data_IF_311607215777
#
_entry.id   IF_311607215777
#
_cell.length_a   1.000
_cell.length_b   1.000
_cell.length_c   1.000
_cell.angle_alpha   90.00
_cell.angle_beta   90.00
_cell.angle_gamma   90.00
#
_symmetry.space_group_name_H-M   'P 1'
#
loop_
_entity.id
_entity.type
_entity.pdbx_description
1 polymer ?
#
# COMPACT_ATOMS: atom_id res chain seq x y z
N UNK A 1 3.92 35.79 -17.64
CA UNK A 1 4.56 35.10 -17.23
C UNK A 1 3.83 34.29 -15.95
N UNK A 2 3.34 33.03 -15.93
CA UNK A 2 3.02 32.59 -14.59
C UNK A 2 3.26 31.40 -14.33
N UNK A 3 4.43 30.78 -13.81
CA UNK A 3 4.95 29.66 -13.69
C UNK A 3 4.04 28.62 -13.38
N UNK A 4 4.46 27.56 -13.91
CA UNK A 4 3.44 25.96 -13.96
C UNK A 4 3.69 25.26 -12.79
N UNK A 5 3.20 24.13 -12.48
CA UNK A 5 3.88 22.62 -12.00
C UNK A 5 3.33 22.54 -10.70
N UNK A 6 2.32 21.50 -10.61
CA UNK A 6 2.17 20.45 -9.62
C UNK A 6 1.33 19.14 -10.22
N UNK A 7 1.68 18.80 -11.30
CA UNK A 7 0.85 18.06 -12.40
C UNK A 7 1.85 16.64 -11.90
N UNK A 8 1.48 15.93 -10.84
CA UNK A 8 1.67 14.84 -9.88
C UNK A 8 1.77 13.74 -10.68
N UNK A 9 3.10 13.15 -10.92
CA UNK A 9 3.40 12.41 -12.21
C UNK A 9 2.10 11.12 -11.86
N UNK A 10 1.20 10.56 -12.25
CA UNK A 10 0.83 9.43 -12.41
C UNK A 10 1.79 8.16 -13.45
N UNK A 11 2.09 7.01 -12.65
CA UNK A 11 2.89 6.44 -13.75
C UNK A 11 2.17 6.13 -14.60
N UNK A 12 2.70 6.06 -15.82
CA UNK A 12 1.93 5.47 -17.04
C UNK A 12 2.82 4.05 -17.02
N UNK A 13 1.74 2.82 -16.65
CA UNK A 13 2.32 1.63 -16.73
C UNK A 13 0.85 1.02 -16.41
N UNK A 14 0.00 1.33 -17.53
CA UNK A 14 -1.37 0.15 -18.27
C UNK A 14 -0.91 -0.71 -19.23
N UNK A 15 0.98 -1.32 -19.42
CA UNK A 15 0.38 -1.72 -20.74
C UNK A 15 1.30 -2.59 -20.35
N UNK A 16 0.47 -4.00 -19.87
CA UNK A 16 0.59 -5.17 -20.32
C UNK A 16 -0.22 -6.21 -19.23
N UNK A 17 -1.44 -5.82 -19.13
CA UNK A 17 -2.35 -6.99 -18.56
C UNK A 17 -3.21 -7.91 -19.52
N UNK A 18 -3.10 -8.96 -19.66
CA UNK A 18 -3.30 -9.82 -20.99
C UNK A 18 -4.32 -10.32 -20.64
N UNK A 19 -5.43 -9.58 -19.55
CA UNK A 19 -7.03 -10.07 -19.24
C UNK A 19 -7.80 -8.69 -19.50
N UNK A 20 -8.92 -8.55 -19.87
CA UNK A 20 -9.72 -7.38 -20.14
C UNK A 20 -10.13 -7.00 -18.41
N UNK A 21 -9.57 -7.34 -17.40
CA UNK A 21 -10.02 -7.18 -16.16
C UNK A 21 -9.14 -5.59 -15.94
N UNK A 22 -9.97 -5.15 -15.12
CA UNK A 22 -9.87 -3.64 -14.91
C UNK A 22 -8.54 -3.85 -13.46
N UNK A 23 -7.72 -3.04 -13.55
CA UNK A 23 -6.64 -3.18 -12.50
C UNK A 23 -7.04 -2.43 -11.49
N UNK A 24 -7.35 -2.30 -9.69
CA UNK A 24 -7.30 -1.43 -8.81
C UNK A 24 -6.43 -0.61 -9.35
N UNK A 25 -6.28 1.25 -8.55
CA UNK A 25 -5.40 1.73 -8.17
C UNK A 25 -4.68 1.56 -6.75
N UNK A 26 -3.53 2.07 -7.15
CA UNK A 26 -2.83 2.55 -5.42
C UNK A 26 -2.26 3.29 -5.41
N UNK A 27 -2.36 3.79 -4.01
CA UNK A 27 -2.04 5.19 -3.67
C UNK A 27 -1.45 5.02 -2.32
N UNK A 28 -0.74 5.52 -1.52
CA UNK A 28 0.11 5.79 -0.71
C UNK A 28 -0.56 5.91 0.65
N UNK A 29 -2.29 5.59 0.68
CA UNK A 29 -3.09 5.92 1.90
C UNK A 29 -4.39 4.78 1.52
N UNK A 30 -4.30 4.26 0.26
CA UNK A 30 -5.51 3.66 0.32
C UNK A 30 -5.61 2.98 -1.11
N UNK A 31 -6.51 2.32 -1.93
CA UNK A 31 -7.13 1.28 -2.59
C UNK A 31 -8.32 1.81 -3.55
N UNK A 32 -8.59 2.29 -4.49
CA UNK A 32 -9.58 2.55 -5.44
C UNK A 32 -9.25 1.59 -6.42
N UNK A 33 -11.45 1.10 -6.84
CA UNK A 33 -11.08 0.29 -8.18
C UNK A 33 -10.97 0.76 -9.30
N UNK A 34 -11.44 2.48 -9.14
CA UNK A 34 -11.18 3.06 -10.09
C UNK A 34 -10.94 4.78 -9.63
N UNK A 35 -10.80 5.01 -10.95
CA UNK A 35 -10.85 6.93 -10.58
C UNK A 35 -12.48 7.14 -10.55
N UNK A 36 -12.16 8.00 -9.30
CA UNK A 36 -13.50 8.54 -8.95
C UNK A 36 -14.17 8.00 -8.11
N UNK A 37 -13.87 6.18 -7.68
CA UNK A 37 -14.44 5.91 -6.99
C UNK A 37 -13.87 6.38 -5.42
N UNK A 38 -14.92 5.49 -4.48
CA UNK A 38 -14.47 5.45 -3.05
C UNK A 38 -12.96 5.31 -2.47
N UNK A 39 -11.91 5.63 -1.73
CA UNK A 39 -10.88 5.27 -1.51
C UNK A 39 -10.84 4.33 -0.06
N UNK A 40 -10.94 3.10 -0.69
CA UNK A 40 -10.74 2.03 0.45
C UNK A 40 -9.22 2.45 0.98
N UNK A 41 -9.64 3.21 2.48
CA UNK A 41 -8.39 3.15 3.44
C UNK A 41 -7.59 1.65 3.35
N UNK A 42 -6.05 1.41 3.03
CA UNK A 42 -5.20 0.62 3.78
C UNK A 42 -4.17 0.64 3.88
N UNK A 43 -3.43 0.19 4.43
CA UNK A 43 -1.98 -0.31 5.21
C UNK A 43 -1.20 -0.96 4.44
N UNK A 44 0.04 -0.33 3.89
CA UNK A 44 0.78 -1.05 3.43
C UNK A 44 2.41 -1.36 4.07
N UNK A 45 2.89 -2.42 4.27
CA UNK A 45 4.52 -2.75 4.92
C UNK A 45 4.73 -3.82 4.59
N UNK A 46 6.47 -4.14 4.89
CA UNK A 46 7.30 -5.11 4.39
C UNK A 46 7.04 -6.32 5.25
N UNK A 47 6.34 -7.39 4.52
CA UNK A 47 6.10 -8.52 4.90
C UNK A 47 7.28 -9.82 5.27
N UNK A 48 7.77 -10.18 6.24
CA UNK A 48 8.64 -11.50 6.48
C UNK A 48 7.64 -12.57 6.57
N UNK A 49 6.66 -12.80 6.58
CA UNK A 49 5.86 -14.02 6.69
C UNK A 49 6.14 -14.95 6.49
N UNK A 50 6.99 -15.85 7.04
CA UNK A 50 7.08 -17.27 6.81
C UNK A 50 6.38 -18.23 6.32
N UNK A 51 5.04 -17.84 6.43
CA UNK A 51 4.27 -19.12 5.26
C UNK A 51 3.66 -18.62 4.10
N UNK A 52 4.18 -17.27 3.51
CA UNK A 52 4.60 -17.33 2.11
C UNK A 52 6.08 -17.09 1.70
N UNK A 53 6.67 -18.42 1.70
CA UNK A 53 8.38 -17.96 1.41
C UNK A 53 8.05 -18.18 -0.08
N UNK A 54 8.12 -16.63 -0.70
CA UNK A 54 8.60 -17.19 -2.29
C UNK A 54 9.80 -18.26 -2.15
N UNK A 55 10.09 -19.07 -2.77
CA UNK A 55 11.01 -20.25 -2.58
C UNK A 55 12.27 -19.73 -2.64
N UNK A 56 12.32 -17.92 -3.52
CA UNK A 56 13.82 -17.41 -2.92
C UNK A 56 14.19 -16.64 -1.87
N UNK A 57 12.82 -16.46 -1.28
CA UNK A 57 13.33 -15.61 0.10
C UNK A 57 12.93 -14.66 -0.17
N UNK A 58 12.16 -14.15 -0.93
CA UNK A 58 12.01 -12.62 -1.34
C UNK A 58 11.26 -11.44 -0.47
N UNK A 59 11.23 -10.64 -0.09
CA UNK A 59 10.56 -9.78 0.74
C UNK A 59 9.13 -9.17 -0.09
N UNK A 60 7.73 -9.72 0.74
CA UNK A 60 6.78 -9.56 -0.04
C UNK A 60 6.21 -7.81 0.76
N UNK A 61 5.00 -7.01 0.11
CA UNK A 61 4.34 -6.35 0.56
C UNK A 61 3.34 -6.72 0.89
N UNK A 62 2.84 -6.42 2.31
CA UNK A 62 1.42 -6.76 2.85
C UNK A 62 0.64 -5.61 2.53
N UNK A 63 -0.76 -6.17 2.23
CA UNK A 63 -1.78 -4.98 2.76
C UNK A 63 -2.97 -5.31 3.68
N UNK A 64 -3.14 -4.22 4.75
CA UNK A 64 -4.26 -4.55 5.65
C UNK A 64 -5.01 -3.48 4.96
N UNK A 65 -6.49 -4.22 5.52
CA UNK A 65 -7.62 -3.13 5.45
C UNK A 65 -7.73 -3.09 6.85
N UNK A 66 -7.86 -1.61 7.64
CA UNK A 66 -7.96 -2.30 8.78
C UNK A 66 -9.62 -1.89 9.72
N UNK A 67 -10.46 -1.35 8.84
CA UNK A 67 -11.50 -0.81 9.23
C UNK A 67 -12.96 -1.44 8.75
N UNK A 68 -12.68 -2.12 7.73
CA UNK A 68 -13.76 -2.87 7.21
C UNK A 68 -13.61 -4.41 7.52
N UNK A 69 -12.61 -4.92 7.36
CA UNK A 69 -11.88 -6.30 7.29
C UNK A 69 -12.00 -6.77 6.05
N UNK A 70 -12.59 -6.28 5.00
CA UNK A 70 -12.94 -6.56 3.41
C UNK A 70 -12.55 -5.59 2.55
N UNK A 71 -11.20 -6.05 1.45
CA UNK A 71 -11.31 -5.31 0.30
C UNK A 71 -12.37 -5.63 -0.66
N UNK A 72 -12.64 -5.21 -1.65
CA UNK A 72 -13.47 -4.83 -2.70
C UNK A 72 -13.47 -6.13 -3.59
N UNK A 73 -14.29 -6.43 -4.41
CA UNK A 73 -14.72 -7.78 -4.96
C UNK A 73 -13.59 -7.80 -6.09
N UNK A 74 -13.47 -6.51 -6.68
CA UNK A 74 -12.64 -6.11 -7.72
C UNK A 74 -10.86 -6.14 -7.10
N UNK A 75 -10.68 -5.89 -6.19
CA UNK A 75 -9.30 -5.92 -5.50
C UNK A 75 -9.10 -7.49 -5.24
N UNK A 76 -10.02 -8.31 -4.42
CA UNK A 76 -10.24 -9.51 -3.94
C UNK A 76 -10.31 -10.77 -5.52
N UNK A 77 -10.68 -10.18 -6.58
CA UNK A 77 -10.82 -10.85 -7.97
C UNK A 77 -8.96 -10.90 -8.50
N UNK A 78 -8.53 -10.07 -8.07
CA UNK A 78 -6.83 -9.76 -8.29
C UNK A 78 -5.94 -10.93 -7.72
N UNK A 79 -6.08 -11.29 -6.60
CA UNK A 79 -5.24 -11.50 -5.51
C UNK A 79 -5.62 -12.79 -4.92
N UNK A 80 -7.04 -13.13 -5.12
CA UNK A 80 -7.42 -14.66 -4.66
C UNK A 80 -6.95 -15.80 -5.57
N UNK A 81 -6.65 -16.71 -5.08
CA UNK A 81 -6.23 -17.84 -5.40
C UNK A 81 -5.16 -17.81 -6.33
N UNK A 82 -4.21 -16.62 -6.29
CA UNK A 82 -2.90 -16.84 -7.14
C UNK A 82 -2.14 -17.35 -6.33
N UNK A 83 -0.71 -17.84 -7.59
CA UNK A 83 0.37 -18.44 -7.13
C UNK A 83 1.44 -17.40 -6.29
N UNK A 84 1.25 -16.43 -6.55
CA UNK A 84 2.33 -15.31 -5.94
C UNK A 84 1.75 -14.04 -5.22
N UNK A 85 0.01 -14.47 -4.92
CA UNK A 85 -0.30 -13.72 -3.65
C UNK A 85 -1.47 -14.50 -2.85
N UNK A 86 -1.75 -14.18 -1.74
CA UNK A 86 -2.73 -14.63 -1.34
C UNK A 86 -3.97 -14.13 -0.18
N UNK A 87 -5.08 -13.97 -0.32
CA UNK A 87 -5.75 -13.42 0.69
C UNK A 87 -6.22 -14.70 2.14
N UNK A 88 -5.37 -13.37 2.91
CA UNK A 88 -5.40 -14.81 4.44
C UNK A 88 -6.06 -14.07 5.60
N UNK A 89 -7.34 -14.85 6.20
CA UNK A 89 -7.79 -13.91 7.22
C UNK A 89 -7.22 -14.11 8.30
N UNK A 90 -6.42 -13.03 8.69
CA UNK A 90 -5.51 -13.22 9.64
C UNK A 90 -6.51 -12.48 11.15
N UNK A 91 -7.11 -13.24 12.44
CA UNK A 91 -7.60 -13.02 13.12
C UNK A 91 -6.76 -12.05 14.23
N UNK A 92 -7.19 -11.14 14.81
CA UNK A 92 -6.47 -10.85 15.96
C UNK A 92 -7.24 -10.55 17.01
N UNK A 93 -6.81 -11.16 18.09
CA UNK A 93 -7.34 -11.83 18.86
C UNK A 93 -8.60 -10.97 19.76
N UNK A 94 -9.25 -10.29 19.14
CA UNK A 94 -10.26 -9.09 19.55
C UNK A 94 -11.19 -8.81 19.11
N UNK A 95 -11.76 -10.04 17.48
CA UNK A 95 -12.94 -9.36 17.25
C UNK A 95 -13.40 -8.99 15.69
N UNK A 96 -12.02 -8.81 15.10
CA UNK A 96 -11.96 -8.31 13.69
C UNK A 96 -10.84 -9.13 12.72
N UNK A 97 -11.69 -9.96 11.68
CA UNK A 97 -10.86 -10.57 10.64
C UNK A 97 -10.53 -9.32 9.40
N UNK A 98 -9.32 -9.44 9.94
CA UNK A 98 -8.54 -8.38 8.64
C UNK A 98 -8.10 -9.40 7.66
N UNK A 99 -8.97 -8.77 6.52
CA UNK A 99 -7.73 -9.62 5.35
C UNK A 99 -6.90 -8.66 5.15
N UNK A 100 -5.61 -9.83 5.36
CA UNK A 100 -4.48 -9.31 4.36
C UNK A 100 -3.90 -9.92 3.17
N UNK A 101 -3.80 -8.87 2.54
CA UNK A 101 -2.86 -9.50 0.86
C UNK A 101 -1.45 -9.61 1.30
N UNK A 102 -0.69 -10.72 0.79
CA UNK A 102 0.70 -10.99 0.06
C UNK A 102 1.20 -10.63 -0.68
N UNK A 103 1.73 -9.92 -1.61
CA UNK A 103 2.11 -9.40 -3.06
C UNK A 103 3.52 -10.01 -3.16
N UNK A 104 3.90 -11.20 -3.61
CA UNK A 104 4.85 -11.41 -4.18
C UNK A 104 5.98 -10.39 -5.47
N UNK A 105 7.01 -10.52 -5.35
CA UNK A 105 7.81 -9.37 -6.85
C UNK A 105 7.68 -9.76 -8.00
N UNK A 106 6.52 -10.98 -8.68
CA UNK A 106 6.49 -11.70 -9.44
C UNK A 106 4.89 -11.26 -10.05
N UNK A 107 3.92 -11.24 -9.21
CA UNK A 107 2.89 -10.51 -9.05
C UNK A 107 2.71 -9.13 -10.01
N UNK A 108 1.84 -9.16 -11.03
CA UNK A 108 1.31 -8.32 -12.52
C UNK A 108 1.27 -7.23 -11.92
N UNK A 109 0.41 -6.78 -10.61
CA UNK A 109 0.87 -5.45 -9.77
C UNK A 109 1.51 -5.32 -8.62
N UNK A 110 2.75 -6.05 -8.73
CA UNK A 110 3.13 -5.73 -7.61
C UNK A 110 4.19 -4.45 -7.71
N UNK A 111 4.69 -4.22 -9.19
CA UNK A 111 5.39 -3.17 -9.19
C UNK A 111 4.44 -1.55 -8.78
N UNK A 112 3.29 -1.49 -8.85
CA UNK A 112 2.24 -0.49 -8.54
C UNK A 112 2.06 -0.61 -6.70
N UNK A 113 1.73 -1.54 -6.94
CA UNK A 113 1.42 -1.55 -4.77
C UNK A 113 3.10 -1.57 -3.78
N UNK A 114 4.17 -1.45 -4.70
CA UNK A 114 5.44 -1.14 -4.25
C UNK A 114 5.61 0.23 -4.11
N UNK A 115 5.01 0.80 -5.18
CA UNK A 115 5.10 2.38 -5.32
C UNK A 115 4.67 2.85 -4.15
N UNK A 116 3.18 2.47 -4.39
CA UNK A 116 2.85 2.84 -3.13
C UNK A 116 2.83 2.62 -1.42
N UNK A 117 3.53 1.40 -1.25
CA UNK A 117 4.03 1.38 -0.17
C UNK A 117 5.72 2.51 0.15
N UNK A 118 6.43 2.46 -0.80
CA UNK A 118 7.32 3.15 -0.88
C UNK A 118 7.05 5.07 -0.54
N UNK A 119 5.36 5.31 -1.17
CA UNK A 119 5.03 6.56 -1.25
C UNK A 119 4.63 6.62 0.45
N UNK A 120 3.95 5.90 0.77
CA UNK A 120 3.72 5.92 2.58
C UNK A 120 4.75 5.88 3.25
N UNK A 121 5.63 5.19 3.03
CA UNK A 121 7.05 4.59 4.16
C UNK A 121 7.47 6.74 3.89
N UNK A 122 7.99 7.17 2.52
CA UNK A 122 8.32 8.48 2.81
C UNK A 122 7.20 9.68 3.21
N UNK A 123 6.40 9.48 3.18
CA UNK A 123 5.15 10.43 3.77
C UNK A 123 5.64 9.95 5.47
N UNK A 124 5.50 8.93 5.50
CA UNK A 124 5.40 8.49 7.18
C UNK A 124 7.30 9.10 7.61
N UNK A 125 8.26 9.19 7.10
CA UNK A 125 9.11 9.33 7.42
C UNK A 125 9.52 10.81 7.42
N UNK A 126 8.40 11.52 6.40
CA UNK A 126 8.75 13.35 6.26
C UNK A 126 7.99 13.73 7.78
N UNK A 127 6.59 12.95 8.19
CA UNK A 127 6.11 13.09 9.51
C UNK A 127 6.72 13.31 10.49
N UNK A 128 7.45 12.18 10.80
CA UNK A 128 8.83 11.64 11.80
C UNK A 128 9.62 12.43 11.73
N UNK A 129 10.33 13.01 10.79
CA UNK A 129 11.80 13.82 10.62
C UNK A 129 10.71 15.34 11.26
N UNK A 130 9.61 15.60 10.57
CA UNK A 130 9.25 17.02 11.11
C UNK A 130 8.67 16.93 12.44
N UNK A 131 8.30 16.63 13.34
CA UNK A 131 7.88 16.23 14.61
C UNK A 131 9.20 15.74 15.57
N UNK A 132 10.70 15.16 14.71
CA UNK A 132 11.49 15.55 15.25
C UNK A 132 12.31 17.08 15.39
N UNK A 133 12.38 17.90 14.64
CA UNK A 133 12.81 19.01 14.40
C UNK A 133 11.61 19.80 15.22
N UNK A 134 10.35 19.86 15.06
CA UNK A 134 9.31 20.28 15.97
C UNK A 134 10.08 20.59 17.47
N UNK A 135 10.46 19.41 18.53
CA UNK A 135 11.01 19.16 19.52
C UNK A 135 12.18 19.52 19.67
N UNK A 136 12.85 19.64 19.04
CA UNK A 136 14.08 20.38 18.97
C UNK A 136 14.05 21.57 19.18
N UNK A 137 13.32 22.40 18.43
CA UNK A 137 13.30 23.82 18.36
C UNK A 137 12.34 24.52 19.69
N UNK A 138 11.50 23.53 20.24
CA UNK A 138 10.81 23.70 21.14
C UNK A 138 11.41 23.66 22.54
N UNK A 139 12.39 22.46 22.55
CA UNK A 139 13.56 22.48 23.74
C UNK A 139 14.19 23.41 23.57
N UNK A 140 15.03 24.51 23.04
CA UNK A 140 15.82 25.44 22.65
C UNK A 140 15.03 26.67 23.18
N UNK A 141 13.37 26.67 22.18
CA UNK A 141 13.37 28.04 23.00
C UNK A 141 12.13 27.47 24.28
N UNK A 142 12.84 26.76 25.35
CA UNK A 142 12.24 26.40 26.65
C UNK A 142 13.26 26.81 27.73
N UNK A 143 14.57 26.86 26.59
CA UNK A 143 16.36 26.72 27.66
C UNK A 143 16.49 28.16 27.68
N UNK A 144 15.77 29.19 27.03
CA UNK A 144 16.16 30.50 26.93
C UNK A 144 15.41 31.75 27.74
#
# INVERSE_FOLDING_TARGET
>A
MTLNVSEQAQPQASKALSGTQKAPLFYPNGIRDEEGAELQEVIYFESLDFTYPDPKGRYTVAIIEPLSGKFSPLVCSWFENGPQSDIKKWIIRFSDVERRINVGPEHPLYPQVKAAYEAQEAHSNSIFEAAKKWKHDAGEEAAA
#
